data_IF_597757298377
#
_entry.id   IF_597757298377
#
_cell.length_a   1.000
_cell.length_b   1.000
_cell.length_c   1.000
_cell.angle_alpha   90.00
_cell.angle_beta   90.00
_cell.angle_gamma   90.00
#
_symmetry.space_group_name_H-M   'P 1'
#
loop_
_entity.id
_entity.type
_entity.pdbx_description
1 polymer ?
#
# COMPACT_ATOMS: atom_id res chain seq x y z
N UNK A 1 -8.27 4.05 -9.74
CA UNK A 1 -7.48 3.84 -8.13
C UNK A 1 -7.45 2.52 -9.06
N UNK A 2 -5.61 1.64 -8.83
CA UNK A 2 -5.17 0.11 -8.92
C UNK A 2 -5.39 -0.19 -7.74
N UNK A 3 -5.51 -1.15 -7.35
CA UNK A 3 -5.73 -2.19 -6.14
C UNK A 3 -4.46 -3.45 -5.81
N UNK A 4 -3.26 -2.74 -5.13
CA UNK A 4 -2.44 -4.04 -5.43
C UNK A 4 -2.54 -4.79 -3.93
N UNK A 5 -3.04 -5.92 -3.71
CA UNK A 5 -2.86 -6.99 -2.48
C UNK A 5 -1.79 -7.53 -2.39
N UNK A 6 -1.14 -7.27 -1.08
CA UNK A 6 0.27 -7.33 -0.58
C UNK A 6 -0.10 -8.70 0.42
N UNK A 7 0.78 -9.76 0.38
CA UNK A 7 1.49 -10.51 1.39
C UNK A 7 1.91 -10.51 2.00
N UNK A 8 1.53 -9.72 3.69
CA UNK A 8 2.23 -8.48 4.56
C UNK A 8 3.22 -10.31 5.19
N UNK A 9 2.77 -11.62 5.38
CA UNK A 9 3.55 -12.30 5.91
C UNK A 9 5.37 -12.06 5.20
N UNK A 10 5.65 -11.68 4.17
CA UNK A 10 6.62 -11.61 3.58
C UNK A 10 7.50 -10.71 4.12
N UNK A 11 6.80 -9.49 4.96
CA UNK A 11 7.41 -8.11 5.89
C UNK A 11 6.98 -8.08 7.51
N UNK A 12 6.41 -8.99 8.00
CA UNK A 12 5.96 -9.21 9.62
C UNK A 12 7.41 -8.98 10.44
N UNK A 13 8.75 -9.69 9.50
CA UNK A 13 9.56 -9.82 10.35
C UNK A 13 10.52 -8.53 10.69
N UNK A 14 10.49 -7.39 9.52
CA UNK A 14 11.01 -6.76 9.64
C UNK A 14 10.44 -5.22 10.90
N UNK A 15 9.32 -5.41 11.61
CA UNK A 15 8.99 -4.47 12.22
C UNK A 15 8.47 -2.87 11.41
N UNK A 16 7.88 -3.22 10.31
CA UNK A 16 8.08 -1.89 9.36
C UNK A 16 6.60 -1.21 9.94
N UNK A 17 6.58 0.32 9.50
CA UNK A 17 5.45 0.52 10.02
C UNK A 17 5.36 1.01 8.30
N UNK A 18 3.76 1.34 7.79
CA UNK A 18 3.18 1.51 6.24
C UNK A 18 4.46 2.67 5.70
N UNK A 19 4.64 3.32 6.65
CA UNK A 19 5.35 4.61 6.01
C UNK A 19 6.55 3.84 5.31
N UNK A 20 7.91 3.64 6.35
CA UNK A 20 8.30 2.39 5.74
C UNK A 20 8.45 1.01 4.77
N UNK A 21 7.51 0.74 4.38
CA UNK A 21 7.24 0.06 3.64
C UNK A 21 6.67 0.63 2.21
N UNK A 22 6.15 1.91 2.01
CA UNK A 22 5.64 2.79 0.56
C UNK A 22 7.14 1.99 0.12
N UNK A 23 8.14 2.63 0.21
CA UNK A 23 9.43 2.94 -1.02
C UNK A 23 9.65 1.58 -1.01
N UNK A 24 9.50 -0.02 -0.09
CA UNK A 24 9.45 -1.24 -0.50
C UNK A 24 8.23 -1.46 -1.81
N UNK A 25 7.37 -1.43 -1.27
CA UNK A 25 6.18 -1.56 -2.77
C UNK A 25 6.43 -1.20 -3.89
N UNK A 26 7.09 0.63 -3.97
CA UNK A 26 7.17 0.98 -5.10
C UNK A 26 8.64 0.21 -6.00
N UNK A 27 9.43 -0.52 -4.92
CA UNK A 27 10.84 -1.19 -5.68
C UNK A 27 10.01 -2.24 -6.75
N UNK A 28 9.21 -3.27 -5.77
CA UNK A 28 8.55 -4.65 -5.98
C UNK A 28 7.36 -4.14 -7.09
N UNK A 29 6.26 -3.33 -7.07
CA UNK A 29 5.42 -2.78 -7.90
C UNK A 29 5.53 -2.02 -8.78
N UNK A 30 5.61 -2.31 -10.06
CA UNK A 30 5.67 -1.57 -11.00
C UNK A 30 4.92 -0.38 -11.52
N UNK A 31 3.58 -0.34 -10.92
CA UNK A 31 2.80 0.19 -11.23
C UNK A 31 2.85 1.37 -10.26
N UNK A 32 3.78 0.87 -8.93
CA UNK A 32 3.92 2.34 -7.56
C UNK A 32 5.22 2.99 -7.92
N UNK A 33 6.00 2.14 -8.88
CA UNK A 33 7.47 3.40 -9.05
C UNK A 33 7.53 4.75 -9.27
N UNK A 34 6.49 5.33 -10.12
CA UNK A 34 6.41 6.79 -9.97
C UNK A 34 4.84 7.35 -9.40
N UNK A 35 4.71 6.55 -8.35
CA UNK A 35 3.06 7.49 -7.41
C UNK A 35 4.03 8.58 -6.58
N UNK A 36 3.55 9.03 -6.20
CA UNK A 36 4.66 10.27 -5.13
C UNK A 36 3.97 9.39 -3.36
N UNK A 37 4.63 9.86 -2.67
CA UNK A 37 4.20 8.63 -1.46
C UNK A 37 2.94 9.19 -0.66
N UNK A 38 2.79 10.68 -0.72
CA UNK A 38 1.60 10.96 -0.10
C UNK A 38 0.40 10.85 -1.17
N UNK A 39 0.50 10.13 -2.14
CA UNK A 39 -0.79 9.30 -2.93
C UNK A 39 -0.81 7.93 -2.84
N UNK A 40 -0.37 7.26 -1.81
CA UNK A 40 0.03 5.60 -1.88
C UNK A 40 -1.08 5.90 -0.36
N UNK A 41 -1.92 5.36 -0.18
CA UNK A 41 -2.94 5.10 0.81
C UNK A 41 -2.87 3.38 1.28
N UNK A 42 -2.80 3.15 2.58
CA UNK A 42 -2.92 1.58 2.68
C UNK A 42 -4.40 0.89 3.02
N UNK A 43 -5.06 0.33 3.23
CA UNK A 43 -6.47 0.14 3.08
C UNK A 43 -6.20 -1.65 3.79
N UNK A 44 -7.56 -2.07 4.80
CA UNK A 44 -7.75 -3.29 4.88
C UNK A 44 -8.91 -3.33 3.84
N UNK A 45 -8.60 -5.06 2.97
CA UNK A 45 -9.37 -5.57 2.65
C UNK A 45 -11.24 -5.37 3.65
N UNK A 46 -12.39 -4.78 2.35
CA UNK A 46 -13.38 -4.24 3.13
C UNK A 46 -13.34 -3.43 4.15
N UNK A 47 -12.12 -2.13 4.77
CA UNK A 47 -12.58 -0.62 5.11
C UNK A 47 -12.59 -0.04 4.11
N UNK A 48 -13.24 0.70 4.52
CA UNK A 48 -13.88 2.37 3.70
C UNK A 48 -12.45 3.53 4.12
N UNK A 49 -11.69 3.42 5.15
CA UNK A 49 -10.99 4.28 5.61
C UNK A 49 -9.77 3.76 5.28
N UNK A 50 -8.43 4.47 4.91
CA UNK A 50 -7.02 4.51 4.99
C UNK A 50 -6.35 4.07 6.40
N UNK A 51 -5.65 3.69 6.42
CA UNK A 51 -4.64 3.18 7.79
C UNK A 51 -3.86 4.14 7.62
N UNK A 52 -2.99 5.08 9.00
CA UNK A 52 -2.25 5.89 9.17
C UNK A 52 -1.47 5.45 9.10
N UNK A 53 -0.26 6.19 8.98
CA UNK A 53 0.95 5.64 7.81
C UNK A 53 2.00 5.12 8.89
N UNK A 54 1.96 5.61 10.30
CA UNK A 54 2.63 4.98 11.64
C UNK A 54 2.12 3.86 12.11
N UNK A 55 1.07 2.96 11.63
CA UNK A 55 0.53 1.89 11.68
C UNK A 55 2.02 0.64 11.90
N UNK A 56 2.30 -0.19 12.54
CA UNK A 56 2.93 -1.55 12.71
C UNK A 56 2.35 -2.04 11.87
N UNK A 57 2.30 -2.74 10.98
CA UNK A 57 2.11 -3.97 9.82
C UNK A 57 1.84 -5.45 11.08
N UNK A 58 3.53 -5.33 11.77
CA UNK A 58 2.92 -6.48 12.87
C UNK A 58 1.85 -6.29 14.09
N UNK A 59 1.02 -5.30 14.18
CA UNK A 59 -0.11 -5.16 14.49
C UNK A 59 -0.96 -5.04 13.69
N UNK A 60 -1.17 -4.91 12.37
CA UNK A 60 -2.59 -5.86 11.54
C UNK A 60 -2.42 -7.01 11.28
N UNK A 61 -3.69 -7.45 11.85
CA UNK A 61 -4.28 -8.83 11.19
C UNK A 61 -4.71 -9.11 10.36
N UNK A 62 -3.64 -9.48 9.31
CA UNK A 62 -4.60 -9.87 7.76
C UNK A 62 -4.69 -10.80 7.53
N UNK A 63 -5.83 -11.71 6.59
CA UNK A 63 -6.03 -12.28 6.38
C UNK A 63 -6.15 -12.66 5.28
N UNK A 64 -6.68 -13.59 3.91
CA UNK A 64 -6.97 -13.86 2.69
C UNK A 64 -8.04 -13.24 2.58
N UNK A 65 -9.28 -12.67 3.34
CA UNK A 65 -10.46 -12.61 3.27
C UNK A 65 -10.11 -10.59 3.82
N UNK A 66 -9.25 -10.26 4.66
CA UNK A 66 -8.81 -9.21 4.77
C UNK A 66 -7.30 -8.68 4.37
N UNK A 67 -6.91 -8.69 3.27
CA UNK A 67 -5.81 -8.23 3.22
C UNK A 67 -4.82 -6.74 3.15
N UNK A 68 -4.02 -6.69 2.90
CA UNK A 68 -3.27 -5.07 2.63
C UNK A 68 -3.77 -4.91 1.41
N UNK A 69 -4.00 -3.54 1.17
CA UNK A 69 -5.00 -3.13 -0.16
C UNK A 69 -3.94 -1.79 -0.32
N UNK A 70 -3.05 -1.93 -1.28
CA UNK A 70 -2.65 -0.33 -1.59
C UNK A 70 -3.28 0.13 -2.65
N UNK A 71 -3.87 1.97 -2.65
CA UNK A 71 -4.65 2.83 -3.29
C UNK A 71 -3.76 3.30 -3.46
N UNK A 72 -3.99 4.27 -4.80
CA UNK A 72 -2.84 5.57 -5.26
C UNK A 72 -4.13 5.60 -6.42
N UNK A 73 -4.09 7.35 -6.71
CA UNK A 73 -4.91 7.58 -7.74
C UNK A 73 -3.81 7.33 -8.89
N UNK A 74 -4.70 6.82 -10.06
CA UNK A 74 -4.56 6.62 -11.15
C UNK A 74 -4.35 8.31 -11.70
N UNK A 75 -2.93 8.32 -12.00
CA UNK A 75 -2.35 9.92 -12.56
C UNK A 75 -2.83 9.35 -14.14
N UNK A 76 -4.01 10.56 -14.24
CA UNK A 76 -4.48 10.40 -15.76
C UNK A 76 -3.06 10.60 -16.52
N UNK A 77 -2.65 9.92 -16.94
CA UNK A 77 -1.62 10.38 -18.28
C UNK A 77 -2.44 10.53 -19.64
N UNK A 78 -3.54 11.19 -19.39
CA UNK A 78 -3.85 12.43 -20.08
C UNK A 78 -4.01 13.52 -19.77
N UNK A 79 -2.40 14.55 -19.65
CA UNK A 79 -2.54 14.96 -21.02
C UNK A 79 -0.64 15.15 -21.45
N UNK A 80 -0.74 14.11 -22.26
CA UNK A 80 0.18 14.63 -23.19
C UNK A 80 -0.15 15.54 -24.09
N UNK A 81 -0.29 16.30 -24.09
CA UNK A 81 -0.09 17.85 -25.41
C UNK A 81 0.38 19.15 -25.69
#
# INVERSE_FOLDING_TARGET
AVEVDVDQRNYMALNLNLDSLAPIFKEEFSELRNVERSDIEFFIYCHTKPLLSDVSLAGLTTTAASSLVIRYPLSDSSYAH
#
